data_IF_207225228336
#
_entry.id   IF_207225228336
#
_cell.length_a   1.000
_cell.length_b   1.000
_cell.length_c   1.000
_cell.angle_alpha   90.00
_cell.angle_beta   90.00
_cell.angle_gamma   90.00
#
_symmetry.space_group_name_H-M   'P 1'
#
loop_
_entity.id
_entity.type
_entity.pdbx_description
1 polymer ?
#
# COMPACT_ATOMS: atom_id res chain seq x y z
N UNK A 1 6.22 5.73 -22.27
CA UNK A 1 5.91 6.88 -21.37
C UNK A 1 5.62 5.70 -20.04
N UNK A 2 6.04 5.91 -18.79
CA UNK A 2 5.58 5.27 -17.91
C UNK A 2 4.50 6.20 -17.17
N UNK A 3 3.19 4.98 -17.52
CA UNK A 3 2.05 5.92 -16.70
C UNK A 3 2.54 5.57 -15.22
N UNK A 4 2.02 6.16 -14.34
CA UNK A 4 2.40 6.49 -13.14
C UNK A 4 1.44 5.17 -12.22
N UNK A 5 2.01 4.39 -11.57
CA UNK A 5 1.42 3.37 -10.97
C UNK A 5 0.21 4.09 -9.89
N UNK A 6 -1.05 3.36 -9.97
CA UNK A 6 -1.96 4.13 -8.55
C UNK A 6 -1.21 3.23 -7.35
N UNK A 7 -0.81 4.07 -6.49
CA UNK A 7 -0.82 4.04 -5.02
C UNK A 7 -1.85 4.04 -4.21
N UNK A 8 -1.67 3.36 -2.78
CA UNK A 8 -2.83 3.38 -2.16
C UNK A 8 -3.24 5.03 -1.55
N UNK A 9 -2.19 5.48 -1.57
CA UNK A 9 -2.29 7.13 -1.41
C UNK A 9 -3.10 8.16 -2.28
N UNK A 10 -2.55 7.48 -3.18
CA UNK A 10 -3.89 8.14 -4.57
C UNK A 10 -5.36 7.28 -4.24
N UNK A 11 -5.62 6.02 -3.95
CA UNK A 11 -6.92 5.41 -3.61
C UNK A 11 -7.89 6.15 -2.23
N UNK A 12 -6.66 6.45 -1.35
CA UNK A 12 -7.18 7.91 -0.24
C UNK A 12 -7.47 9.22 -0.58
N UNK A 13 -7.31 9.47 -2.02
CA UNK A 13 -7.32 10.51 -2.12
C UNK A 13 -6.21 12.06 -1.25
N UNK A 14 -5.25 10.94 -0.79
CA UNK A 14 -3.78 12.07 -0.52
C UNK A 14 -3.01 12.34 -1.20
N UNK A 15 -3.37 13.53 -2.42
CA UNK A 15 -2.32 13.34 -3.62
C UNK A 15 -1.70 14.78 -2.97
N UNK A 16 -1.58 15.48 -1.53
CA UNK A 16 -0.94 16.34 -1.33
C UNK A 16 0.27 15.53 -0.25
N UNK A 17 0.89 16.50 -0.21
CA UNK A 17 2.46 16.54 0.99
C UNK A 17 1.88 16.07 2.08
N UNK A 18 1.08 16.41 2.64
CA UNK A 18 0.10 16.68 4.23
C UNK A 18 -0.86 16.03 4.33
N UNK A 19 -0.76 15.37 5.62
CA UNK A 19 -1.98 14.79 5.79
C UNK A 19 -3.28 15.66 6.23
N UNK A 20 -4.48 15.23 5.68
CA UNK A 20 -5.79 16.27 6.20
C UNK A 20 -5.55 16.33 7.75
N UNK A 21 -5.96 18.00 7.40
CA UNK A 21 -6.47 18.73 9.20
C UNK A 21 -7.07 17.42 10.47
N UNK A 22 -7.95 16.94 9.74
CA UNK A 22 -8.77 15.78 10.47
C UNK A 22 -7.50 14.58 11.26
N UNK A 23 -6.93 14.28 9.98
CA UNK A 23 -5.79 13.29 10.41
C UNK A 23 -4.82 13.79 10.97
N UNK A 24 -4.40 14.88 11.02
CA UNK A 24 -3.35 15.29 11.66
C UNK A 24 -3.86 15.25 13.36
N UNK A 25 -4.76 16.22 13.32
CA UNK A 25 -5.21 16.07 14.90
C UNK A 25 -5.48 14.30 15.73
N UNK A 26 -5.74 13.52 14.72
CA UNK A 26 -6.11 12.45 15.48
C UNK A 26 -4.84 11.62 15.65
N UNK A 27 -3.68 11.58 14.56
CA UNK A 27 -2.41 11.58 15.02
C UNK A 27 -2.08 12.43 16.09
N UNK A 28 -1.82 13.36 16.62
CA UNK A 28 -1.41 14.32 17.93
C UNK A 28 -2.28 13.88 18.68
N UNK A 29 -3.18 13.15 18.95
CA UNK A 29 -3.95 12.64 19.97
C UNK A 29 -3.95 10.73 20.27
N UNK A 30 -2.96 10.12 19.37
CA UNK A 30 -2.54 9.17 19.46
C UNK A 30 -2.07 8.71 20.48
N UNK A 31 -1.32 7.58 21.22
CA UNK A 31 -1.00 7.48 22.72
C UNK A 31 0.36 7.58 22.02
N UNK A 32 1.42 6.99 21.74
CA UNK A 32 2.57 7.20 21.69
C UNK A 32 2.45 8.63 21.01
N UNK A 33 2.42 9.34 20.53
CA UNK A 33 2.69 10.61 19.50
C UNK A 33 2.30 11.50 21.07
N UNK A 34 1.55 11.56 21.69
CA UNK A 34 1.02 11.90 23.28
C UNK A 34 2.50 11.91 23.88
N UNK A 35 2.90 10.75 24.04
CA UNK A 35 4.13 10.23 24.96
C UNK A 35 5.65 10.74 24.43
N UNK A 36 5.62 10.40 23.22
CA UNK A 36 6.83 11.43 22.25
C UNK A 36 7.03 12.92 22.62
N UNK A 37 5.32 13.70 22.21
CA UNK A 37 5.47 15.02 23.00
C UNK A 37 5.72 15.37 23.80
N UNK A 38 5.56 14.51 25.25
CA UNK A 38 5.88 15.14 26.86
C UNK A 38 7.35 15.07 26.49
N UNK A 39 7.97 13.42 26.45
CA UNK A 39 9.61 13.45 25.79
C UNK A 39 10.03 14.65 25.32
N UNK A 40 9.82 14.90 24.45
CA UNK A 40 10.64 16.37 23.39
C UNK A 40 9.95 17.56 24.55
N UNK A 41 8.60 18.05 25.20
CA UNK A 41 8.93 19.41 25.99
C UNK A 41 9.56 19.05 27.13
N UNK A 42 9.88 17.59 27.11
CA UNK A 42 10.50 17.90 28.93
C UNK A 42 12.07 17.64 28.72
N UNK A 43 12.89 17.89 26.96
CA UNK A 43 14.19 17.32 27.10
C UNK A 43 14.58 18.70 26.47
N UNK A 44 13.85 18.91 24.82
CA UNK A 44 14.38 19.70 24.19
C UNK A 44 13.33 21.36 23.80
N UNK A 45 12.30 21.22 24.97
CA UNK A 45 11.62 22.44 25.31
C UNK A 45 10.72 22.56 23.90
N UNK A 46 9.81 23.59 24.17
CA UNK A 46 8.24 23.73 23.81
C UNK A 46 8.31 24.32 22.46
N UNK A 47 9.33 24.63 21.81
CA UNK A 47 9.26 25.44 20.38
C UNK A 47 9.87 23.87 19.18
N UNK A 48 10.29 22.95 19.69
CA UNK A 48 10.33 22.43 19.01
C UNK A 48 9.42 21.33 18.14
N UNK A 49 8.30 21.01 19.45
CA UNK A 49 7.46 20.35 19.48
C UNK A 49 6.43 20.28 17.75
N UNK A 50 6.07 21.43 17.08
CA UNK A 50 5.53 21.89 15.96
C UNK A 50 6.61 21.60 15.08
N UNK A 51 7.51 21.56 14.74
CA UNK A 51 8.50 21.29 13.94
C UNK A 51 8.48 19.54 14.01
N UNK A 52 8.58 19.02 15.08
CA UNK A 52 8.86 17.39 15.28
C UNK A 52 7.87 16.81 14.67
N UNK A 53 6.60 17.68 14.91
CA UNK A 53 5.19 16.54 14.52
C UNK A 53 4.62 17.28 13.21
N UNK A 54 5.07 18.53 12.81
CA UNK A 54 4.96 18.36 11.05
C UNK A 54 5.75 17.57 10.38
N UNK A 55 6.72 17.22 10.85
CA UNK A 55 7.31 16.06 9.76
C UNK A 55 7.02 14.30 10.39
N UNK A 56 6.83 14.64 11.32
CA UNK A 56 6.14 13.08 11.76
C UNK A 56 4.69 12.58 10.72
N UNK A 57 4.53 13.88 10.94
CA UNK A 57 2.43 13.90 10.12
C UNK A 57 2.78 13.57 8.44
N UNK A 58 3.90 13.99 7.90
CA UNK A 58 4.22 14.33 6.56
C UNK A 58 4.96 13.00 6.15
N UNK A 59 5.78 12.39 7.14
CA UNK A 59 6.09 11.21 7.36
C UNK A 59 5.21 9.81 7.31
N UNK A 60 4.33 10.57 7.77
CA UNK A 60 2.78 8.99 8.51
C UNK A 60 2.33 9.18 6.49
N UNK A 61 2.24 10.23 5.98
CA UNK A 61 1.69 10.42 4.68
C UNK A 61 2.29 9.37 3.41
N UNK A 62 3.66 9.67 3.89
CA UNK A 62 4.60 8.93 2.58
C UNK A 62 4.72 7.50 3.13
N UNK A 63 4.39 7.20 4.67
CA UNK A 63 3.90 5.25 4.34
C UNK A 63 3.22 4.99 3.48
N UNK A 64 2.20 5.58 3.27
CA UNK A 64 0.99 5.24 2.30
C UNK A 64 1.35 4.99 0.75
N UNK A 65 2.80 5.22 0.46
CA UNK A 65 2.78 5.64 -1.05
C UNK A 65 3.70 4.07 -1.12
N UNK A 66 2.16 2.93 -0.98
CA UNK A 66 2.28 2.08 -1.35
C UNK A 66 1.55 1.39 -2.86
N UNK A 67 2.84 1.04 -3.29
CA UNK A 67 2.05 0.36 -4.91
C UNK A 67 0.97 -1.12 -5.05
N UNK A 68 -0.37 -0.35 -5.36
CA UNK A 68 -1.30 -1.04 -5.47
C UNK A 68 -1.12 -2.35 -6.63
N UNK A 69 -0.62 -2.18 -7.44
CA UNK A 69 -0.20 -3.14 -8.90
C UNK A 69 0.66 -4.60 -7.60
N UNK A 70 1.89 -4.00 -6.93
CA UNK A 70 2.67 -5.19 -6.08
C UNK A 70 1.80 -5.35 -4.86
N UNK A 71 0.33 -5.06 -4.63
CA UNK A 71 -0.47 -5.20 -3.37
C UNK A 71 -1.25 -6.62 -4.06
N UNK A 72 -2.07 -6.27 -6.05
CA UNK A 72 -2.35 -6.81 -6.49
C UNK A 72 -1.80 -8.41 -7.15
N UNK A 73 -0.69 -8.57 -7.12
CA UNK A 73 0.24 -9.27 -7.96
C UNK A 73 0.83 -9.81 -6.90
N UNK A 74 1.06 -9.66 -5.79
CA UNK A 74 1.17 -10.46 -4.41
C UNK A 74 -0.32 -10.60 -3.90
N UNK A 75 -1.52 -10.67 -4.37
CA UNK A 75 -2.26 -11.85 -4.27
C UNK A 75 -2.48 -12.99 -5.19
N UNK A 76 -2.02 -12.46 -6.20
CA UNK A 76 -2.67 -13.69 -7.37
C UNK A 76 -1.09 -14.56 -7.55
N UNK A 77 -0.49 -13.60 -6.78
CA UNK A 77 1.08 -15.48 -6.88
C UNK A 77 0.47 -16.21 -5.50
N UNK A 78 -0.35 -15.97 -4.40
CA UNK A 78 -1.18 -17.20 -3.69
C UNK A 78 -2.44 -17.61 -4.61
N UNK A 79 -2.45 -17.35 -5.84
CA UNK A 79 -3.67 -18.27 -6.83
C UNK A 79 -3.06 -19.25 -7.08
N UNK A 80 -3.71 -20.88 -6.34
CA UNK A 80 -3.03 -22.02 -7.10
C UNK A 80 -3.47 -22.18 -8.15
N UNK A 81 -4.59 -21.68 -8.97
CA UNK A 81 -4.66 -22.01 -10.20
C UNK A 81 -3.41 -21.24 -11.36
N UNK A 82 -2.70 -20.64 -10.95
CA UNK A 82 -1.50 -20.22 -11.69
C UNK A 82 -0.37 -21.12 -11.46
N UNK A 83 -0.38 -21.69 -10.90
CA UNK A 83 0.81 -22.96 -11.02
C UNK A 83 1.15 -23.61 -12.07
N UNK A 84 -0.16 -24.14 -12.87
CA UNK A 84 -0.48 -25.10 -13.96
C UNK A 84 0.64 -24.54 -14.96
N UNK A 85 1.17 -23.32 -15.06
CA UNK A 85 0.97 -22.20 -15.81
C UNK A 85 2.86 -22.37 -15.81
N UNK A 86 3.26 -23.12 -14.39
CA UNK A 86 5.01 -23.28 -14.58
C UNK A 86 5.16 -24.93 -15.36
N UNK A 87 4.38 -25.43 -15.61
CA UNK A 87 4.66 -26.46 -16.06
C UNK A 87 4.79 -26.50 -17.95
N UNK A 88 6.35 -26.73 -18.25
CA UNK A 88 7.06 -25.93 -19.72
C UNK A 88 6.54 -27.18 -20.34
N UNK A 89 6.17 -28.71 -20.23
CA UNK A 89 5.89 -29.14 -21.66
C UNK A 89 4.71 -28.76 -21.96
N UNK A 90 3.35 -28.41 -20.81
CA UNK A 90 2.37 -27.99 -21.61
C UNK A 90 2.89 -26.05 -22.08
N UNK A 91 3.60 -25.59 -21.31
CA UNK A 91 2.99 -24.16 -21.64
C UNK A 91 4.51 -23.38 -21.70
N UNK A 92 5.55 -23.84 -23.35
CA UNK A 92 6.77 -23.70 -23.30
C UNK A 92 7.29 -22.08 -22.61
N UNK A 93 8.70 -21.82 -22.62
CA UNK A 93 8.90 -20.65 -22.30
C UNK A 93 8.35 -19.60 -23.13
N UNK A 94 8.62 -19.68 -24.27
CA UNK A 94 8.39 -18.85 -25.41
C UNK A 94 7.26 -18.32 -25.67
N UNK A 95 5.95 -19.34 -25.41
CA UNK A 95 4.39 -19.39 -25.32
C UNK A 95 4.12 -18.62 -24.10
N UNK A 96 3.08 -16.91 -24.64
CA UNK A 96 2.42 -16.06 -23.86
C UNK A 96 0.57 -16.51 -23.70
N UNK A 97 0.87 -16.45 -22.58
CA UNK A 97 -0.64 -16.90 -22.38
C UNK A 97 -1.58 -15.84 -21.56
N UNK A 98 -3.04 -15.22 -21.94
CA UNK A 98 -3.46 -14.78 -21.17
C UNK A 98 -4.63 -15.45 -20.36
N UNK A 99 -4.50 -15.27 -19.55
CA UNK A 99 -5.20 -15.15 -17.97
C UNK A 99 -6.60 -14.65 -16.94
N UNK A 100 -7.71 -14.92 -17.22
CA UNK A 100 -8.38 -14.06 -17.11
C UNK A 100 -8.67 -15.07 -15.54
N UNK A 101 -9.04 -13.78 -14.86
CA UNK A 101 -8.89 -14.05 -13.60
C UNK A 101 -10.71 -13.57 -13.13
N UNK A 102 -11.08 -14.69 -12.32
CA UNK A 102 -12.73 -13.92 -12.14
C UNK A 102 -12.62 -12.92 -10.90
N UNK A 103 -14.14 -13.03 -10.52
CA UNK A 103 -14.02 -12.20 -9.46
C UNK A 103 -13.15 -12.23 -8.45
N UNK A 104 -12.26 -11.66 -7.69
CA UNK A 104 -11.57 -12.26 -6.87
C UNK A 104 -11.67 -10.93 -5.38
N UNK A 105 -11.93 -11.28 -4.31
CA UNK A 105 -11.55 -10.24 -2.81
C UNK A 105 -9.88 -10.58 -3.02
N UNK A 106 -8.91 -9.38 -2.84
CA UNK A 106 -7.70 -9.04 -2.28
C UNK A 106 -8.04 -8.34 -1.17
N UNK A 107 -7.40 -8.98 0.43
CA UNK A 107 -6.62 -8.34 1.13
C UNK A 107 -5.55 -8.43 1.60
N UNK A 108 -4.90 -7.18 2.29
CA UNK A 108 -3.65 -6.87 2.12
C UNK A 108 -3.76 -5.85 3.77
N UNK A 109 -2.60 -6.41 4.45
CA UNK A 109 -2.37 -5.39 5.53
C UNK A 109 -0.60 -5.17 5.74
N UNK A 110 -0.46 -3.99 6.19
CA UNK A 110 0.45 -3.27 5.77
C UNK A 110 0.90 -2.60 7.28
N UNK A 111 1.92 -2.76 7.91
CA UNK A 111 2.75 -2.23 9.29
C UNK A 111 3.44 -0.83 9.28
N UNK A 112 3.64 0.01 8.46
CA UNK A 112 4.69 0.84 8.20
C UNK A 112 4.85 1.12 9.76
N UNK A 113 5.85 2.09 9.70
CA UNK A 113 6.41 2.93 10.79
C UNK A 113 7.11 4.18 11.21
N UNK A 114 7.12 4.81 11.75
CA UNK A 114 8.03 6.25 12.00
C UNK A 114 8.93 6.05 13.21
N UNK A 115 9.81 5.69 13.01
CA UNK A 115 10.88 6.05 14.60
C UNK A 115 11.10 7.74 14.37
N UNK A 116 11.50 7.67 15.89
CA UNK A 116 11.54 9.04 16.37
C UNK A 116 12.70 8.64 17.26
N UNK A 117 13.68 10.17 16.80
CA UNK A 117 15.37 9.74 16.92
C UNK A 117 15.22 10.90 17.65
N UNK A 118 16.08 10.97 19.05
CA UNK A 118 16.88 12.29 19.80
C UNK A 118 18.49 11.86 19.90
N UNK A 119 18.88 12.69 19.43
CA UNK A 119 20.65 12.47 20.14
C UNK A 119 20.73 11.16 19.56
N UNK A 120 20.33 10.70 18.32
CA UNK A 120 20.30 9.71 17.15
C UNK A 120 19.98 8.13 18.38
N UNK A 121 19.35 8.11 19.21
CA UNK A 121 18.61 7.62 19.99
C UNK A 121 17.53 7.26 19.41
N UNK A 122 17.01 5.94 19.00
CA UNK A 122 15.37 5.84 18.88
C UNK A 122 14.71 6.04 20.03
N UNK A 123 13.97 7.00 20.35
CA UNK A 123 12.98 7.23 21.39
C UNK A 123 11.88 6.38 21.84
N UNK A 124 10.93 6.59 20.62
CA UNK A 124 9.73 5.73 20.03
C UNK A 124 9.69 5.36 18.21
N UNK A 125 8.64 4.72 18.51
CA UNK A 125 8.05 3.82 17.40
C UNK A 125 6.69 4.15 16.96
N UNK A 126 6.33 5.24 16.32
CA UNK A 126 4.63 5.57 15.85
C UNK A 126 4.11 4.01 14.86
N UNK A 127 3.64 3.49 14.99
CA UNK A 127 3.26 1.79 14.37
C UNK A 127 1.75 2.51 13.64
N UNK A 128 1.77 2.28 12.33
CA UNK A 128 0.45 2.48 11.53
C UNK A 128 0.27 1.12 11.14
N UNK A 129 -1.48 1.18 11.31
CA UNK A 129 -1.88 -0.21 10.21
C UNK A 129 -2.85 -0.25 9.16
N UNK A 130 -2.05 -0.25 8.29
CA UNK A 130 -2.98 0.14 6.97
C UNK A 130 -3.44 -1.22 6.30
N UNK A 131 -4.97 -1.75 6.37
CA UNK A 131 -5.84 -2.80 6.25
C UNK A 131 -6.59 -2.19 4.45
N UNK A 132 -6.31 -3.05 3.94
CA UNK A 132 -7.07 -2.99 2.70
C UNK A 132 -7.96 -4.37 2.09
N UNK A 133 -9.39 -3.87 1.49
CA UNK A 133 -10.17 -4.86 0.82
C UNK A 133 -10.60 -4.61 -0.28
N UNK A 134 -10.24 -5.71 -1.44
CA UNK A 134 -10.12 -5.01 -2.90
C UNK A 134 -11.40 -5.99 -3.51
N UNK A 135 -12.17 -5.70 -4.30
CA UNK A 135 -12.65 -7.21 -5.17
C UNK A 135 -12.34 -5.95 -6.48
N UNK A 136 -11.32 -7.05 -7.27
CA UNK A 136 -11.16 -6.83 -8.67
C UNK A 136 -12.26 -7.74 -9.39
N UNK A 137 -12.56 -6.89 -10.80
CA UNK A 137 -13.25 -7.72 -11.77
C UNK A 137 -12.57 -7.37 -13.06
N UNK A 138 -12.79 -8.52 -14.04
CA UNK A 138 -12.05 -8.55 -15.78
C UNK A 138 -10.67 -7.94 -15.51
N UNK A 139 -9.77 -9.00 -14.64
CA UNK A 139 -8.57 -8.97 -15.01
C UNK A 139 -8.48 -9.94 -15.75
N UNK A 140 -6.97 -9.51 -16.69
CA UNK A 140 -6.78 -10.82 -17.62
C UNK A 140 -5.29 -10.35 -17.17
N UNK A 141 -4.48 -11.86 -16.67
CA UNK A 141 -2.62 -11.84 -16.84
C UNK A 141 -2.02 -12.20 -17.89
N UNK A 142 -0.93 -11.51 -17.99
CA UNK A 142 -0.45 -12.15 -19.52
C UNK A 142 0.68 -12.67 -18.58
N UNK A 143 0.79 -14.38 -18.78
CA UNK A 143 1.97 -15.44 -18.24
C UNK A 143 2.63 -16.01 -19.34
N UNK A 144 4.22 -16.20 -19.42
CA UNK A 144 5.07 -16.36 -20.03
C UNK A 144 6.03 -16.88 -19.10
N UNK A 145 6.75 -17.99 -19.25
CA UNK A 145 7.81 -18.68 -18.58
C UNK A 145 7.60 -18.41 -17.14
N UNK A 146 6.48 -18.69 -16.93
CA UNK A 146 5.99 -18.92 -15.37
C UNK A 146 5.93 -18.02 -14.33
N UNK A 147 6.00 -16.81 -15.70
CA UNK A 147 6.03 -15.55 -14.79
C UNK A 147 5.01 -14.34 -15.57
N UNK A 148 3.94 -13.55 -14.62
CA UNK A 148 3.47 -12.72 -14.78
C UNK A 148 3.98 -11.37 -15.31
N UNK A 149 3.52 -10.95 -16.60
CA UNK A 149 4.64 -10.11 -17.48
C UNK A 149 3.58 -8.95 -17.94
N UNK A 150 2.32 -8.51 -17.77
CA UNK A 150 1.43 -7.91 -17.41
C UNK A 150 0.35 -7.95 -16.86
N UNK A 151 -0.33 -6.97 -16.11
CA UNK A 151 -1.84 -6.80 -16.04
C UNK A 151 -2.68 -6.05 -16.93
N UNK A 152 -3.69 -6.96 -17.37
CA UNK A 152 -4.91 -6.20 -18.05
C UNK A 152 -5.65 -5.82 -16.96
N UNK A 153 -6.10 -4.90 -16.33
CA UNK A 153 -6.83 -4.19 -15.07
C UNK A 153 -8.11 -4.29 -15.49
N UNK A 154 -9.29 -4.65 -14.69
CA UNK A 154 -10.78 -4.20 -15.23
C UNK A 154 -11.30 -3.16 -14.07
N UNK A 155 -12.37 -3.56 -13.18
CA UNK A 155 -12.71 -2.44 -12.02
C UNK A 155 -12.18 -3.11 -11.01
N UNK A 156 -11.68 -2.04 -9.90
CA UNK A 156 -11.49 -2.38 -8.65
C UNK A 156 -12.63 -1.69 -7.96
N UNK A 157 -12.97 -2.32 -6.98
CA UNK A 157 -14.48 -1.54 -5.53
C UNK A 157 -13.90 -2.05 -4.59
N UNK A 158 -13.28 -1.07 -3.63
CA UNK A 158 -13.06 -2.19 -1.85
C UNK A 158 -13.05 -0.94 -1.04
N UNK A 159 -12.53 -0.94 -0.26
CA UNK A 159 -12.36 0.05 1.20
C UNK A 159 -10.95 -0.26 1.61
N UNK A 160 -10.38 0.84 2.61
CA UNK A 160 -9.53 0.72 3.17
C UNK A 160 -9.57 1.74 4.25
N UNK A 161 -8.46 1.06 5.46
CA UNK A 161 -8.46 1.45 6.71
C UNK A 161 -7.29 1.66 7.13
N UNK A 162 -6.86 2.77 7.74
CA UNK A 162 -5.01 3.69 8.24
C UNK A 162 -5.73 3.64 9.42
N UNK A 163 -4.98 2.87 10.68
CA UNK A 163 -5.02 3.48 12.19
C UNK A 163 -3.80 3.92 12.12
N UNK A 164 -3.38 4.48 13.80
CA UNK A 164 -2.39 4.77 13.91
C UNK A 164 -2.41 3.99 15.53
N UNK A 165 -1.69 2.66 16.01
CA UNK A 165 -2.38 2.65 17.33
C UNK A 165 -3.78 2.21 16.81
N UNK A 166 -4.51 1.85 18.49
CA UNK A 166 -5.60 2.05 18.25
C UNK A 166 -6.37 3.24 17.02
N UNK A 167 -6.37 4.25 17.05
CA UNK A 167 -6.42 5.29 16.80
C UNK A 167 -6.96 5.13 15.45
N UNK A 168 -8.33 5.44 14.70
CA UNK A 168 -8.68 5.46 13.78
C UNK A 168 -8.05 7.28 12.84
N UNK A 169 -7.62 6.93 11.60
CA UNK A 169 -7.19 7.95 11.01
C UNK A 169 -7.97 8.09 9.62
N UNK A 170 -8.10 7.11 9.09
CA UNK A 170 -8.90 7.31 8.31
C UNK A 170 -9.71 5.84 7.77
N UNK A 171 -10.77 6.35 7.20
CA UNK A 171 -11.73 4.72 6.10
C UNK A 171 -12.08 5.64 5.42
N UNK A 172 -11.99 4.90 3.77
CA UNK A 172 -12.55 5.36 2.78
C UNK A 172 -12.84 4.21 1.73
N UNK A 173 -14.38 4.03 1.94
CA UNK A 173 -14.71 3.43 0.65
C UNK A 173 -13.91 3.60 -1.21
N UNK A 174 -13.67 3.21 -1.34
CA UNK A 174 -13.09 3.15 -2.96
C UNK A 174 -13.96 2.74 -4.23
N UNK A 175 -14.62 4.24 -4.40
CA UNK A 175 -15.79 3.52 -5.20
C UNK A 175 -15.36 3.14 -6.78
N UNK A 176 -15.91 2.62 -7.99
CA UNK A 176 -15.12 2.18 -8.63
C UNK A 176 -14.12 2.81 -9.60
N UNK A 177 -13.00 2.45 -9.19
CA UNK A 177 -11.50 3.33 -9.91
C UNK A 177 -11.39 2.47 -11.36
N UNK A 178 -10.95 2.70 -12.21
CA UNK A 178 -11.14 2.19 -13.37
C UNK A 178 -9.38 2.62 -13.60
N UNK A 179 -8.17 0.87 -13.42
CA UNK A 179 -7.05 1.44 -13.43
C UNK A 179 -6.63 1.58 -14.26
N UNK A 180 -5.34 1.61 -14.72
CA UNK A 180 -4.99 1.91 -16.04
C UNK A 180 -4.88 0.72 -17.02
N UNK A 181 -5.30 0.98 -18.07
CA UNK A 181 -5.97 -0.14 -19.35
C UNK A 181 -5.19 -1.50 -19.12
N UNK A 182 -3.33 -1.03 -19.44
CA UNK A 182 -2.64 -2.50 -18.89
C UNK A 182 -1.94 -1.89 -18.11
N UNK A 183 -0.81 -3.08 -17.55
CA UNK A 183 0.34 -2.67 -16.57
C UNK A 183 1.53 -3.15 -17.08
N UNK A 184 2.71 -2.75 -18.02
CA UNK A 184 3.82 -4.19 -17.43
C UNK A 184 4.48 -4.34 -16.46
N UNK A 185 4.66 -5.18 -16.14
CA UNK A 185 5.53 -5.58 -14.91
C UNK A 185 7.50 -6.11 -15.59
N UNK A 186 7.83 -5.54 -16.73
CA UNK A 186 9.21 -5.69 -17.01
C UNK A 186 9.62 -7.22 -17.10
N UNK A 187 10.88 -7.51 -16.48
CA UNK A 187 11.17 -8.87 -16.41
C UNK A 187 10.02 -9.82 -15.99
N UNK A 188 8.72 -9.40 -15.29
CA UNK A 188 7.52 -10.04 -14.81
C UNK A 188 7.82 -10.49 -13.54
N UNK A 189 6.78 -11.11 -12.74
CA UNK A 189 7.03 -11.32 -11.49
C UNK A 189 6.56 -13.11 -11.39
N UNK A 190 7.96 -13.87 -10.87
CA UNK A 190 7.23 -15.49 -10.78
C UNK A 190 6.10 -15.64 -9.92
N UNK A 191 5.81 -16.93 -10.67
CA UNK A 191 4.66 -17.72 -10.08
C UNK A 191 5.12 -18.83 -9.19
N UNK A 192 5.14 -18.57 -7.32
CA UNK A 192 5.52 -19.54 -6.98
C UNK A 192 5.05 -21.03 -6.87
N UNK A 193 5.93 -21.54 -6.49
CA UNK A 193 5.80 -23.12 -6.82
C UNK A 193 5.19 -23.38 -5.72
#
# INVERSE_FOLDING_TARGET
>A
MNNPQPTVKTLFGMEGKHAPQDVKTKIEKAGQVTSIREKILATLGKTVWPNAFDEISKKSVDLLDINLIDVLVGAWNKYQGLKKYLDREKYPPTQSVLVPLGEHTVKSEHRPYVEVLMNDEVVARITFHVALAFTVRGVLLLVQDGKIKSVKTGEIKGKGTVKCEEALLLEQDFRTVSLPGTVDLGEGVPIPE
#
